data_IF_759841048070
#
_entry.id   IF_759841048070
#
_cell.length_a   1.000
_cell.length_b   1.000
_cell.length_c   1.000
_cell.angle_alpha   90.00
_cell.angle_beta   90.00
_cell.angle_gamma   90.00
#
_symmetry.space_group_name_H-M   'P 1'
#
loop_
_entity.id
_entity.type
_entity.pdbx_description
1 polymer ?
#
# COMPACT_ATOMS: atom_id res chain seq x y z
N UNK A 1 -5.67 -13.46 1.33
CA UNK A 1 -5.58 -14.88 1.79
C UNK A 1 -7.71 -15.52 1.24
N UNK A 2 -8.53 -14.94 0.92
CA UNK A 2 -9.91 -15.56 0.17
C UNK A 2 -9.84 -16.11 -0.69
N UNK A 3 -8.82 -15.15 -1.65
CA UNK A 3 -8.90 -16.16 -3.44
C UNK A 3 -8.05 -16.86 -3.22
N UNK A 4 -6.68 -17.19 -2.72
CA UNK A 4 -5.90 -18.43 -2.12
C UNK A 4 -6.62 -19.59 -2.25
N UNK A 5 -7.62 -19.69 -0.63
CA UNK A 5 -8.30 -20.79 -0.14
C UNK A 5 -9.54 -21.18 -1.62
N UNK A 6 -10.24 -20.45 -2.00
CA UNK A 6 -10.52 -20.07 -2.76
C UNK A 6 -10.54 -21.33 -4.40
N UNK A 7 -9.38 -20.47 -4.89
CA UNK A 7 -8.35 -21.44 -5.78
C UNK A 7 -8.09 -22.59 -5.34
N UNK A 8 -7.99 -22.93 -4.74
CA UNK A 8 -6.80 -24.01 -3.86
C UNK A 8 -8.34 -26.04 -3.67
N UNK A 9 -10.04 -24.92 -3.36
CA UNK A 9 -10.82 -25.52 -3.93
C UNK A 9 -11.25 -26.13 -5.37
N UNK A 10 -11.13 -24.83 -6.05
CA UNK A 10 -11.06 -25.44 -7.47
C UNK A 10 -10.04 -25.83 -7.95
N UNK A 11 -8.89 -26.10 -7.88
CA UNK A 11 -7.98 -26.53 -8.17
C UNK A 11 -8.04 -28.34 -8.05
N UNK A 12 -8.85 -28.90 -6.52
CA UNK A 12 -9.28 -29.98 -6.36
C UNK A 12 -10.04 -30.81 -7.12
N UNK A 13 -10.98 -29.89 -7.11
CA UNK A 13 -12.40 -30.45 -8.48
C UNK A 13 -11.79 -30.57 -9.59
N UNK A 14 -10.65 -29.68 -10.22
CA UNK A 14 -9.82 -29.91 -11.65
C UNK A 14 -9.05 -31.34 -11.80
N UNK A 15 -8.50 -31.51 -10.43
CA UNK A 15 -7.82 -32.91 -10.27
C UNK A 15 -8.60 -34.21 -10.75
N UNK A 16 -9.83 -34.15 -10.10
CA UNK A 16 -10.43 -35.24 -10.37
C UNK A 16 -11.21 -35.59 -11.86
N UNK A 17 -11.98 -34.17 -12.41
CA UNK A 17 -12.15 -34.20 -13.52
C UNK A 17 -11.41 -33.97 -14.65
N UNK A 18 -10.37 -33.57 -14.47
CA UNK A 18 -9.68 -33.25 -16.20
C UNK A 18 -8.04 -32.66 -15.58
N UNK A 19 -6.61 -33.76 -15.40
CA UNK A 19 -5.65 -33.28 -15.10
C UNK A 19 -5.02 -32.06 -15.75
N UNK A 20 -5.47 -32.56 -17.27
CA UNK A 20 -4.62 -30.98 -18.05
C UNK A 20 -5.25 -29.92 -17.55
N UNK A 21 -6.09 -29.60 -16.96
CA UNK A 21 -6.85 -27.98 -16.54
C UNK A 21 -6.36 -27.95 -15.40
N UNK A 22 -6.04 -28.87 -14.62
CA UNK A 22 -5.67 -29.39 -12.73
C UNK A 22 -3.82 -28.48 -13.18
N UNK A 23 -3.50 -28.63 -14.06
CA UNK A 23 -2.12 -28.59 -14.34
C UNK A 23 -2.21 -27.05 -15.00
N UNK A 24 -2.58 -26.85 -15.89
CA UNK A 24 -2.85 -25.45 -16.37
C UNK A 24 -3.34 -24.61 -15.61
N UNK A 25 -3.91 -24.34 -14.43
CA UNK A 25 -4.66 -23.92 -13.12
C UNK A 25 -3.89 -23.51 -12.34
N UNK A 26 -3.14 -24.72 -11.79
CA UNK A 26 -1.86 -24.48 -11.01
C UNK A 26 -0.52 -23.52 -11.65
N UNK A 27 -0.39 -23.86 -12.84
CA UNK A 27 0.47 -22.97 -13.82
C UNK A 27 0.19 -21.44 -13.63
N UNK A 28 -1.20 -21.43 -13.86
CA UNK A 28 -1.59 -19.76 -14.16
C UNK A 28 -1.68 -19.16 -12.78
N UNK A 29 -2.01 -19.79 -12.05
CA UNK A 29 -1.75 -19.36 -10.04
C UNK A 29 -0.70 -19.03 -9.63
N UNK A 30 0.14 -20.34 -10.02
CA UNK A 30 1.42 -19.95 -9.38
C UNK A 30 2.23 -18.42 -10.08
N UNK A 31 1.79 -17.93 -11.53
CA UNK A 31 2.36 -16.69 -12.36
C UNK A 31 1.25 -16.01 -11.87
N UNK A 32 0.29 -16.17 -11.23
CA UNK A 32 -0.42 -14.74 -10.43
C UNK A 32 0.33 -14.69 -9.23
N UNK A 33 0.52 -15.11 -8.51
CA UNK A 33 1.05 -15.30 -7.25
C UNK A 33 2.54 -14.33 -7.42
N UNK A 34 3.45 -15.08 -8.10
CA UNK A 34 4.51 -14.12 -8.74
C UNK A 34 4.85 -12.74 -8.97
N UNK A 35 3.66 -12.49 -9.68
CA UNK A 35 3.06 -11.31 -10.17
C UNK A 35 2.79 -10.16 -8.81
N UNK A 36 2.53 -10.36 -8.14
CA UNK A 36 1.61 -9.73 -7.10
C UNK A 36 2.75 -9.91 -5.64
N UNK A 37 4.22 -10.90 -5.94
CA UNK A 37 4.82 -10.89 -5.08
C UNK A 37 5.85 -9.66 -5.58
N UNK A 38 6.33 -9.76 -6.90
CA UNK A 38 7.39 -8.81 -7.71
C UNK A 38 6.73 -7.10 -7.45
N UNK A 39 5.16 -7.27 -7.77
CA UNK A 39 5.29 -5.35 -8.25
C UNK A 39 4.55 -5.35 -6.42
N UNK A 40 4.95 -5.97 -5.33
CA UNK A 40 4.77 -5.45 -4.39
C UNK A 40 5.02 -3.78 -3.89
N UNK A 41 6.62 -3.71 -4.18
CA UNK A 41 7.07 -2.52 -3.86
C UNK A 41 7.34 -1.61 -5.26
N UNK A 42 6.48 -2.15 -5.88
CA UNK A 42 6.40 -0.59 -7.19
C UNK A 42 5.51 0.26 -7.09
N UNK A 43 5.51 1.55 -7.38
CA UNK A 43 4.46 2.56 -7.30
C UNK A 43 3.40 2.45 -8.74
N UNK A 44 3.86 2.19 -9.66
CA UNK A 44 3.86 2.67 -11.22
C UNK A 44 4.38 1.06 -12.01
N UNK A 45 3.09 0.39 -13.01
CA UNK A 45 3.81 -0.50 -13.68
C UNK A 45 3.41 -0.27 -15.29
N UNK A 46 4.36 -0.27 -16.38
CA UNK A 46 3.13 -0.36 -17.55
C UNK A 46 2.14 -0.78 -17.61
N UNK A 47 1.10 -0.02 -18.00
CA UNK A 47 -0.28 -0.75 -18.91
C UNK A 47 -0.16 -2.05 -19.65
N UNK A 48 0.64 -2.33 -20.14
CA UNK A 48 1.03 -3.58 -20.70
C UNK A 48 1.45 -4.77 -19.99
N UNK A 49 1.73 -4.82 -19.09
CA UNK A 49 1.88 -5.81 -17.76
C UNK A 49 0.92 -6.18 -17.16
N UNK A 50 -0.02 -4.89 -16.85
CA UNK A 50 -1.02 -4.64 -15.79
C UNK A 50 -2.00 -5.84 -16.45
N UNK A 51 -2.18 -5.60 -18.19
CA UNK A 51 -2.76 -6.06 -18.91
C UNK A 51 -2.61 -7.85 -19.28
N UNK A 52 -1.85 -8.12 -19.48
CA UNK A 52 -0.72 -9.39 -19.40
C UNK A 52 -1.43 -10.19 -18.20
N UNK A 53 -1.03 -9.48 -16.86
CA UNK A 53 -1.60 -9.68 -15.58
C UNK A 53 -3.40 -10.12 -15.37
N UNK A 54 -4.12 -9.86 -16.04
CA UNK A 54 -5.36 -9.38 -16.12
C UNK A 54 -5.51 -10.10 -17.29
N UNK A 55 -4.59 -10.57 -18.49
CA UNK A 55 -5.48 -11.89 -18.84
C UNK A 55 -5.19 -12.97 -18.03
N UNK A 56 -4.04 -13.05 -17.36
CA UNK A 56 -3.48 -14.88 -17.38
C UNK A 56 -5.02 -14.82 -16.01
N UNK A 57 -5.20 -13.68 -15.10
CA UNK A 57 -6.35 -13.76 -13.74
C UNK A 57 -7.79 -14.01 -14.53
N UNK A 58 -7.61 -13.31 -15.83
CA UNK A 58 -9.26 -13.84 -16.54
C UNK A 58 -9.35 -15.19 -16.42
N UNK A 59 -8.41 -16.15 -17.65
CA UNK A 59 -8.19 -16.93 -17.82
C UNK A 59 -8.09 -18.36 -16.99
N UNK A 60 -7.33 -17.95 -15.57
CA UNK A 60 -8.04 -18.42 -14.30
C UNK A 60 -9.54 -18.56 -13.87
N UNK A 61 -10.35 -17.45 -13.60
CA UNK A 61 -11.16 -17.30 -13.68
C UNK A 61 -12.38 -17.71 -14.61
N UNK A 62 -12.42 -17.96 -15.93
CA UNK A 62 -12.72 -18.41 -16.89
C UNK A 62 -13.13 -20.07 -16.79
N UNK A 63 -11.93 -20.88 -16.50
CA UNK A 63 -11.50 -22.08 -15.99
C UNK A 63 -12.31 -22.56 -14.54
N UNK A 64 -12.54 -21.63 -13.91
CA UNK A 64 -13.56 -21.89 -13.01
C UNK A 64 -15.22 -21.46 -12.98
N UNK A 65 -14.94 -20.87 -14.38
CA UNK A 65 -16.68 -20.09 -14.27
C UNK A 65 -16.84 -20.62 -15.82
N UNK A 66 -16.26 -21.44 -16.67
CA UNK A 66 -16.56 -22.29 -17.65
C UNK A 66 -17.43 -21.03 -18.95
N UNK A 67 -18.69 -21.23 -19.17
CA UNK A 67 -19.32 -20.61 -19.80
C UNK A 67 -20.41 -20.07 -19.92
N UNK A 68 -20.13 -18.92 -18.46
CA UNK A 68 -20.44 -18.27 -17.69
C UNK A 68 -19.93 -16.91 -17.24
N UNK A 69 -18.45 -16.53 -18.46
CA UNK A 69 -17.79 -16.09 -17.95
C UNK A 69 -17.16 -15.11 -19.13
N UNK A 70 -17.05 -14.33 -19.64
CA UNK A 70 -16.90 -13.49 -20.98
C UNK A 70 -16.07 -12.48 -20.61
N UNK A 71 -14.72 -12.39 -21.41
CA UNK A 71 -13.92 -11.11 -21.36
C UNK A 71 -13.26 -10.74 -22.64
N UNK A 72 -13.85 -9.29 -23.07
CA UNK A 72 -12.77 -8.71 -24.11
C UNK A 72 -12.16 -7.84 -23.65
N UNK A 73 -10.34 -8.04 -24.14
CA UNK A 73 -9.42 -6.61 -23.85
C UNK A 73 -8.80 -6.07 -25.30
N UNK A 74 -8.67 -4.91 -25.17
CA UNK A 74 -8.22 -3.80 -25.95
C UNK A 74 -7.03 -4.49 -27.03
N UNK A 75 -7.40 -4.31 -27.77
CA UNK A 75 -6.54 -4.71 -29.16
C UNK A 75 -5.35 -3.75 -29.22
N UNK A 76 -5.45 -2.77 -29.18
CA UNK A 76 -4.21 -1.98 -29.46
C UNK A 76 -3.47 -1.95 -27.62
N UNK A 77 -2.12 -2.30 -28.01
CA UNK A 77 -1.48 -2.10 -26.72
C UNK A 77 -0.67 -0.61 -26.70
N UNK A 78 -1.18 -0.03 -25.30
CA UNK A 78 -0.52 1.01 -25.36
C UNK A 78 0.92 1.33 -24.86
N UNK A 79 1.54 2.53 -25.59
CA UNK A 79 2.84 2.58 -25.31
C UNK A 79 3.03 2.56 -24.34
N UNK A 80 4.43 2.21 -24.44
CA UNK A 80 5.35 1.39 -22.99
C UNK A 80 5.44 2.97 -22.06
N UNK A 81 5.53 4.09 -22.50
CA UNK A 81 5.01 5.04 -20.68
C UNK A 81 4.03 5.03 -20.64
N UNK A 82 3.04 4.56 -20.89
CA UNK A 82 1.62 4.28 -19.66
C UNK A 82 1.75 3.49 -19.08
N UNK A 83 1.43 3.50 -17.78
CA UNK A 83 1.62 3.47 -16.56
C UNK A 83 0.17 3.28 -15.55
N UNK A 84 0.09 2.34 -14.87
CA UNK A 84 -1.21 2.35 -13.54
C UNK A 84 -0.61 1.78 -12.45
N UNK A 85 -1.55 2.42 -11.40
CA UNK A 85 -0.30 1.63 -9.94
C UNK A 85 -1.04 -0.13 -10.13
N UNK A 86 0.13 -0.62 -10.07
CA UNK A 86 -0.28 -2.19 -9.87
C UNK A 86 -1.09 -2.87 -9.36
N UNK A 87 -1.72 -4.05 -9.42
CA UNK A 87 -3.06 -4.41 -9.13
C UNK A 87 -4.18 -3.99 -9.01
N UNK A 88 -4.11 -2.62 -9.52
CA UNK A 88 -5.68 -2.05 -10.13
C UNK A 88 -6.53 -2.98 -10.49
N UNK A 89 -6.60 -3.13 -11.69
CA UNK A 89 -7.24 -4.18 -12.31
C UNK A 89 -7.63 -5.06 -11.74
N UNK A 90 -6.97 -6.09 -11.54
CA UNK A 90 -6.61 -7.40 -11.25
C UNK A 90 -7.88 -7.53 -9.76
N UNK A 91 -7.82 -6.35 -8.68
CA UNK A 91 -8.93 -5.61 -8.04
C UNK A 91 -10.00 -5.68 -8.30
N UNK A 92 -9.86 -4.88 -9.04
CA UNK A 92 -11.58 -4.15 -10.45
C UNK A 92 -12.28 -5.73 -10.75
N UNK A 93 -11.56 -6.65 -11.73
CA UNK A 93 -11.76 -7.96 -11.79
C UNK A 93 -12.28 -8.75 -11.01
N UNK A 94 -11.90 -8.81 -9.54
CA UNK A 94 -11.81 -9.38 -8.45
C UNK A 94 -13.71 -8.98 -8.04
N UNK A 95 -13.77 -7.48 -7.26
CA UNK A 95 -14.88 -6.93 -7.86
C UNK A 95 -16.21 -7.29 -8.56
N UNK A 96 -15.44 -7.23 -9.89
CA UNK A 96 -16.65 -7.24 -11.04
C UNK A 96 -17.17 -8.61 -10.71
N UNK A 97 -16.31 -10.02 -10.60
CA UNK A 97 -16.52 -11.25 -10.31
C UNK A 97 -17.48 -11.13 -9.22
N UNK A 98 -17.19 -10.82 -8.07
CA UNK A 98 -17.61 -10.92 -6.69
C UNK A 98 -19.21 -10.08 -6.60
N UNK A 99 -19.11 -9.26 -6.84
CA UNK A 99 -20.76 -8.64 -6.91
C UNK A 99 -21.47 -8.59 -7.99
N UNK A 100 -21.44 -9.66 -8.87
CA UNK A 100 -22.50 -9.90 -9.49
C UNK A 100 -22.80 -11.45 -9.96
N UNK A 101 -23.88 -11.71 -10.52
CA UNK A 101 -24.27 -13.37 -10.55
C UNK A 101 -23.16 -13.45 -11.72
N UNK A 102 -22.78 -14.90 -11.89
CA UNK A 102 -22.07 -15.87 -12.66
C UNK A 102 -22.42 -16.67 -12.71
N UNK A 103 -23.98 -17.22 -13.98
CA UNK A 103 -24.09 -18.51 -14.34
C UNK A 103 -24.55 -18.72 -16.04
N UNK A 104 -24.44 -19.63 -15.77
CA UNK A 104 -25.07 -19.96 -17.45
C UNK A 104 -26.26 -19.08 -18.21
N UNK A 105 -27.53 -18.83 -17.09
CA UNK A 105 -28.27 -18.53 -17.44
C UNK A 105 -28.66 -16.87 -17.66
N UNK A 106 -27.25 -16.51 -16.93
CA UNK A 106 -27.20 -15.03 -16.63
C UNK A 106 -25.82 -14.74 -17.05
N UNK A 107 -24.99 -15.31 -17.90
CA UNK A 107 -23.42 -15.00 -17.86
C UNK A 107 -22.99 -13.51 -17.80
N UNK A 108 -21.32 -13.37 -17.29
CA UNK A 108 -21.29 -12.25 -16.97
C UNK A 108 -20.27 -11.69 -17.88
N UNK A 109 -20.37 -10.60 -18.94
CA UNK A 109 -19.37 -10.26 -19.77
C UNK A 109 -18.70 -8.92 -19.04
N UNK A 110 -17.41 -8.66 -19.30
CA UNK A 110 -16.34 -7.89 -18.76
C UNK A 110 -15.49 -7.42 -20.04
N UNK A 111 -15.27 -6.08 -20.48
CA UNK A 111 -15.04 -5.35 -21.72
C UNK A 111 -13.74 -4.46 -20.83
N UNK A 112 -13.21 -4.56 -21.24
CA UNK A 112 -11.49 -4.10 -20.66
C UNK A 112 -11.31 -2.86 -22.18
N UNK A 113 -11.66 -1.47 -21.85
CA UNK A 113 -10.89 -0.31 -23.19
C UNK A 113 -9.86 0.57 -22.60
N UNK A 114 -9.45 1.45 -23.13
CA UNK A 114 -8.36 2.03 -23.53
C UNK A 114 -9.05 3.26 -24.44
N UNK A 115 -9.50 4.19 -23.64
CA UNK A 115 -9.93 5.59 -23.68
C UNK A 115 -9.50 6.79 -23.44
N UNK A 116 -10.08 7.82 -24.20
CA UNK A 116 -9.53 9.29 -23.46
C UNK A 116 -8.09 8.87 -21.92
N UNK A 117 -7.40 8.22 -22.51
CA UNK A 117 -6.02 8.19 -21.18
C UNK A 117 -6.65 7.61 -20.68
N UNK A 118 -7.42 6.51 -20.35
CA UNK A 118 -7.90 6.14 -19.04
C UNK A 118 -8.09 4.67 -19.82
N UNK A 119 -7.94 3.67 -18.56
CA UNK A 119 -8.18 2.33 -18.65
C UNK A 119 -9.52 1.63 -18.18
N UNK A 120 -9.99 1.55 -18.27
CA UNK A 120 -11.75 1.19 -18.44
C UNK A 120 -11.81 -0.22 -18.10
N UNK A 121 -12.89 -0.32 -17.31
CA UNK A 121 -13.32 -1.75 -16.88
C UNK A 121 -14.85 -1.74 -17.05
N UNK A 122 -15.36 -2.45 -17.30
CA UNK A 122 -16.91 -2.48 -17.40
C UNK A 122 -17.52 -3.53 -17.52
N UNK A 123 -18.50 -3.80 -16.94
CA UNK A 123 -19.62 -5.21 -16.76
C UNK A 123 -20.83 -4.84 -16.74
N UNK A 124 -22.06 -5.71 -17.40
CA UNK A 124 -23.30 -5.66 -16.91
C UNK A 124 -23.67 -5.25 -15.88
N UNK A 125 -24.56 -4.91 -15.25
CA UNK A 125 -24.80 -4.91 -13.62
C UNK A 125 -26.24 -5.96 -13.64
N UNK A 126 -25.25 -6.70 -12.50
CA UNK A 126 -25.83 -8.37 -12.62
C UNK A 126 -25.88 -8.49 -11.08
N UNK A 127 -26.69 -7.44 -9.94
CA UNK A 127 -25.97 -7.61 -8.93
C UNK A 127 -26.46 -8.97 -7.82
N UNK A 128 -25.67 -9.56 -7.07
CA UNK A 128 -25.77 -10.41 -6.39
C UNK A 128 -26.28 -10.05 -5.16
N UNK A 129 -27.53 -10.44 -4.76
CA UNK A 129 -27.81 -9.95 -3.03
C UNK A 129 -26.98 -10.94 -2.11
N UNK A 130 -26.34 -10.37 -1.53
CA UNK A 130 -24.50 -10.47 -0.52
C UNK A 130 -25.17 -9.88 0.77
N UNK A 131 -25.49 -10.62 1.89
CA UNK A 131 -25.93 -10.29 3.29
C UNK A 131 -24.90 -9.49 3.98
N UNK A 132 -24.75 -8.71 4.17
CA UNK A 132 -23.76 -7.92 4.92
C UNK A 132 -22.14 -7.11 4.70
N UNK A 133 -22.25 -7.26 3.02
CA UNK A 133 -20.94 -6.88 2.75
C UNK A 133 -20.96 -5.28 3.23
N UNK A 134 -19.40 -4.92 3.59
CA UNK A 134 -18.87 -3.91 3.95
C UNK A 134 -18.55 -3.11 2.23
N UNK A 135 -19.58 -1.92 2.03
CA UNK A 135 -19.17 -1.48 0.90
C UNK A 135 -17.78 -0.90 0.81
N UNK A 136 -16.71 -1.38 -0.45
CA UNK A 136 -15.89 -0.39 -1.35
C UNK A 136 -15.00 -0.45 -0.77
N UNK A 137 -14.38 -1.50 0.35
CA UNK A 137 -12.82 -1.43 0.34
C UNK A 137 -11.77 -1.50 -0.40
N UNK A 138 -12.24 -2.49 -1.69
CA UNK A 138 -11.33 -3.01 -2.75
C UNK A 138 -11.16 -1.50 -3.40
N UNK A 139 -12.41 -0.95 -3.77
CA UNK A 139 -12.49 0.31 -4.75
C UNK A 139 -11.57 1.46 -3.74
N UNK A 140 -11.63 1.18 -2.63
CA UNK A 140 -11.50 2.35 -1.24
C UNK A 140 -9.72 2.16 -1.95
N UNK A 141 -9.40 1.35 -1.73
CA UNK A 141 -7.68 1.02 -1.95
C UNK A 141 -6.86 1.46 -3.04
N UNK A 142 -7.95 1.49 -4.17
CA UNK A 142 -7.56 1.75 -5.47
C UNK A 142 -7.65 3.00 -5.09
N UNK A 143 -8.89 4.09 -5.20
CA UNK A 143 -8.73 5.20 -5.30
C UNK A 143 -7.48 6.30 -3.73
N UNK A 144 -7.33 5.69 -2.61
CA UNK A 144 -6.52 6.23 -2.05
C UNK A 144 -5.17 5.65 -2.71
N UNK A 145 -4.38 4.78 -3.04
CA UNK A 145 -3.27 4.68 -4.00
C UNK A 145 -3.19 6.11 -5.30
N UNK A 146 -4.51 5.55 -6.29
CA UNK A 146 -4.19 6.91 -7.22
C UNK A 146 -3.93 8.41 -6.44
N UNK A 147 -4.35 8.56 -5.80
CA UNK A 147 -4.46 9.97 -4.93
C UNK A 147 -3.03 10.20 -4.20
N UNK A 148 -2.63 9.28 -3.54
CA UNK A 148 -0.98 9.89 -3.62
C UNK A 148 -0.29 10.23 -4.51
N UNK A 149 -0.65 9.21 -6.10
CA UNK A 149 0.26 9.26 -7.08
C UNK A 149 -0.63 10.54 -8.35
N UNK A 150 -1.68 10.79 -7.92
CA UNK A 150 -1.81 12.03 -9.20
C UNK A 150 -3.12 12.50 -8.42
N UNK A 151 -3.91 13.61 -8.95
CA UNK A 151 -4.99 14.47 -9.15
C UNK A 151 -6.03 14.30 -9.95
N UNK A 152 -5.85 13.41 -10.61
CA UNK A 152 -6.94 12.94 -11.72
C UNK A 152 -7.66 11.73 -10.83
N UNK A 153 -8.54 11.43 -10.71
CA UNK A 153 -9.24 11.27 -10.11
C UNK A 153 -9.95 9.69 -11.13
N UNK A 154 -10.51 8.74 -10.48
CA UNK A 154 -10.45 7.09 -10.49
C UNK A 154 -12.40 7.94 -10.86
N UNK A 155 -13.13 7.42 -11.90
CA UNK A 155 -14.51 7.93 -12.25
C UNK A 155 -15.05 6.40 -12.23
N UNK A 156 -16.20 6.19 -11.26
CA UNK A 156 -16.91 5.52 -11.15
C UNK A 156 -18.44 5.14 -11.72
N UNK A 157 -19.07 4.73 -12.59
CA UNK A 157 -20.35 4.92 -13.28
C UNK A 157 -21.22 4.16 -12.82
N UNK A 158 -22.52 4.12 -12.37
CA UNK A 158 -22.99 2.99 -12.11
C UNK A 158 -25.04 3.60 -12.94
N UNK A 159 -25.32 2.84 -14.22
CA UNK A 159 -26.26 3.25 -14.68
C UNK A 159 -27.18 1.83 -14.37
N UNK A 160 -28.50 2.07 -15.29
CA UNK A 160 -29.18 0.80 -14.82
C UNK A 160 -29.06 -0.68 -15.13
N UNK A 161 -27.96 -0.64 -15.95
CA UNK A 161 -27.63 -1.77 -17.16
C UNK A 161 -26.01 -2.25 -16.77
N UNK A 162 -25.33 -1.48 -16.42
CA UNK A 162 -23.69 -1.67 -16.50
C UNK A 162 -23.25 -0.61 -15.54
N UNK A 163 -22.23 -1.33 -14.90
CA UNK A 163 -21.05 -0.65 -14.11
C UNK A 163 -19.81 -0.42 -14.69
N UNK A 164 -19.05 0.94 -14.41
CA UNK A 164 -17.74 1.32 -15.06
C UNK A 164 -17.21 2.05 -14.06
N UNK A 165 -15.49 1.33 -13.77
CA UNK A 165 -14.55 2.28 -13.04
C UNK A 165 -13.92 2.52 -14.23
N UNK A 166 -13.19 3.81 -14.35
CA UNK A 166 -12.24 4.17 -14.99
C UNK A 166 -10.94 4.94 -14.65
N UNK A 167 -10.09 4.03 -14.92
CA UNK A 167 -8.31 4.59 -13.95
C UNK A 167 -7.48 5.43 -15.22
N UNK A 168 -7.35 6.50 -14.28
CA UNK A 168 -6.14 7.09 -14.98
C UNK A 168 -5.15 6.65 -15.67
N UNK A 169 -4.70 6.47 -16.87
CA UNK A 169 -3.19 6.18 -17.18
C UNK A 169 -2.56 7.26 -17.07
N UNK A 170 -1.40 7.14 -16.34
CA UNK A 170 -0.07 7.56 -16.08
C UNK A 170 1.18 7.71 -17.14
N UNK A 171 1.64 8.63 -17.34
CA UNK A 171 3.09 8.37 -18.04
C UNK A 171 4.28 8.91 -16.99
N UNK A 172 5.43 8.12 -17.19
CA UNK A 172 6.67 8.40 -16.23
C UNK A 172 7.42 10.10 -16.85
N UNK A 173 6.70 11.18 -16.93
CA UNK A 173 6.83 11.97 -16.95
C UNK A 173 6.95 12.31 -15.58
N UNK A 174 8.35 12.56 -14.70
CA UNK A 174 8.39 13.27 -13.47
C UNK A 174 8.11 14.65 -14.31
N UNK A 175 7.08 15.08 -14.32
CA UNK A 175 6.95 15.94 -13.27
C UNK A 175 7.24 15.98 -12.13
N UNK A 176 8.43 16.13 -11.44
CA UNK A 176 8.69 17.11 -9.97
C UNK A 176 7.41 18.26 -10.39
N UNK A 177 6.35 18.02 -10.57
CA UNK A 177 5.55 18.95 -9.78
C UNK A 177 5.69 18.76 -8.80
N UNK A 178 7.08 19.57 -8.17
CA UNK A 178 6.38 20.49 -7.12
C UNK A 178 4.79 20.76 -6.47
N UNK A 179 3.67 19.75 -6.53
CA UNK A 179 2.71 19.74 -6.03
C UNK A 179 2.50 19.35 -4.38
N UNK A 180 3.18 20.34 -3.52
CA UNK A 180 2.07 20.92 -2.99
C UNK A 180 1.63 19.87 -1.82
N UNK A 181 2.53 19.54 -1.25
CA UNK A 181 2.19 19.37 0.69
C UNK A 181 1.98 20.40 0.75
N UNK A 182 0.65 20.76 0.98
CA UNK A 182 0.05 22.06 1.58
C UNK A 182 0.78 22.24 2.90
N UNK A 183 1.25 23.36 3.05
CA UNK A 183 2.79 23.98 4.23
C UNK A 183 2.18 23.07 5.27
N UNK A 184 0.76 23.30 5.38
CA UNK A 184 0.17 22.69 6.40
C UNK A 184 -0.08 21.91 6.91
N UNK A 185 0.39 20.49 5.93
CA UNK A 185 0.05 19.26 6.53
C UNK A 185 1.64 18.34 6.88
N UNK A 186 2.64 18.73 5.95
CA UNK A 186 4.27 18.81 5.83
C UNK A 186 4.33 19.65 8.34
N UNK A 187 3.47 20.67 7.70
CA UNK A 187 3.95 21.84 9.66
C UNK A 187 3.01 20.70 9.82
N UNK A 188 1.90 20.21 10.41
CA UNK A 188 1.40 19.25 10.94
C UNK A 188 2.27 17.96 11.27
N UNK A 189 2.94 17.25 10.62
CA UNK A 189 3.37 16.16 10.79
C UNK A 189 4.43 16.89 11.38
N UNK A 190 5.37 17.40 11.29
CA UNK A 190 6.56 17.86 12.14
C UNK A 190 6.41 18.40 13.20
N UNK A 191 4.92 19.10 13.04
CA UNK A 191 4.57 19.33 14.78
C UNK A 191 4.17 18.06 15.52
N UNK A 192 3.22 16.88 14.60
CA UNK A 192 2.94 15.94 15.34
C UNK A 192 4.33 14.90 16.41
N UNK A 193 5.33 14.80 15.53
CA UNK A 193 6.45 14.64 15.62
C UNK A 193 7.22 14.95 16.80
N UNK A 194 7.45 16.18 16.68
CA UNK A 194 7.76 17.64 17.54
C UNK A 194 7.25 17.19 18.79
N UNK A 195 5.65 16.83 18.89
CA UNK A 195 4.73 16.60 20.68
C UNK A 195 4.76 15.67 20.72
N UNK A 196 5.31 14.45 19.77
CA UNK A 196 5.84 12.51 20.36
C UNK A 196 7.17 13.13 21.29
N UNK A 197 8.19 13.62 20.61
CA UNK A 197 9.36 13.77 20.84
C UNK A 197 9.91 14.39 22.88
N UNK A 198 8.31 15.49 22.80
CA UNK A 198 8.48 16.42 23.54
C UNK A 198 7.43 15.24 24.83
N UNK A 199 6.28 14.08 24.30
CA UNK A 199 6.35 13.57 25.41
C UNK A 199 6.70 12.62 25.38
N UNK A 200 7.43 11.60 25.22
CA UNK A 200 8.55 10.84 25.69
C UNK A 200 9.52 11.53 26.48
N UNK A 201 10.24 12.71 26.17
CA UNK A 201 11.00 13.37 26.97
C UNK A 201 10.79 13.82 27.99
N UNK A 202 9.35 14.44 28.35
CA UNK A 202 8.62 14.41 29.71
C UNK A 202 8.37 13.68 30.47
N UNK A 203 8.23 12.30 29.72
CA UNK A 203 7.70 11.13 30.05
C UNK A 203 9.13 10.62 30.96
N UNK A 204 10.26 10.10 30.43
CA UNK A 204 11.58 10.00 30.79
C UNK A 204 11.87 11.18 32.58
N UNK A 205 11.81 12.37 31.91
CA UNK A 205 12.49 13.41 32.73
C UNK A 205 11.40 12.74 34.29
N UNK A 206 10.51 13.12 34.28
CA UNK A 206 9.49 12.76 35.18
C UNK A 206 9.60 11.24 35.29
N UNK A 207 9.99 10.52 34.92
CA UNK A 207 10.25 9.26 35.50
C UNK A 207 11.78 9.49 36.20
N UNK A 208 12.56 9.82 36.00
CA UNK A 208 14.07 10.52 36.80
C UNK A 208 13.84 10.93 37.50
N UNK A 209 12.66 12.41 38.18
CA UNK A 209 13.32 12.62 39.02
C UNK A 209 12.22 11.82 40.19
N UNK A 210 10.96 11.37 39.60
CA UNK A 210 10.64 10.61 40.62
C UNK A 210 10.93 8.83 41.50
N UNK A 211 11.54 8.43 40.86
CA UNK A 211 12.60 7.47 41.13
C UNK A 211 13.65 8.02 42.04
N UNK A 212 14.66 8.69 41.35
CA UNK A 212 15.68 9.11 41.94
C UNK A 212 15.12 10.14 43.14
N UNK A 213 14.16 10.85 43.13
CA UNK A 213 13.54 11.13 44.87
C UNK A 213 13.43 9.81 45.89
N UNK A 214 12.83 8.64 45.24
CA UNK A 214 12.27 7.54 46.00
C UNK A 214 14.04 7.28 46.17
N UNK A 215 15.13 6.86 45.44
CA UNK A 215 16.14 6.38 45.92
C UNK A 215 16.84 7.30 46.90
N UNK A 216 16.74 8.73 46.67
CA UNK A 216 17.41 9.27 47.73
C UNK A 216 17.05 9.07 48.92
N UNK A 217 15.32 9.11 49.34
CA UNK A 217 14.84 8.59 50.42
C UNK A 217 15.36 7.25 51.19
N UNK A 218 15.47 6.39 50.12
CA UNK A 218 16.03 4.81 50.68
C UNK A 218 17.08 4.96 50.88
N UNK A 219 18.21 5.72 50.26
CA UNK A 219 19.64 5.64 50.61
C UNK A 219 19.62 6.69 51.70
N UNK A 220 19.06 7.59 52.53
CA UNK A 220 18.85 8.21 53.57
C UNK A 220 18.89 7.62 54.72
N UNK A 221 17.57 6.52 54.75
CA UNK A 221 17.05 5.72 55.30
C UNK A 221 18.06 4.74 55.57
N UNK A 222 18.00 4.01 54.35
CA UNK A 222 18.86 2.87 54.80
C UNK A 222 20.33 2.58 55.18
N UNK A 223 21.07 3.83 54.66
CA UNK A 223 23.01 3.88 55.08
C UNK A 223 22.94 5.29 54.51
N UNK A 224 22.91 6.27 55.87
CA UNK A 224 22.66 7.82 55.11
C UNK A 224 24.71 8.29 55.51
N UNK A 225 25.19 7.06 55.50
CA UNK A 225 27.12 7.56 55.70
C UNK A 225 27.44 7.23 54.60
N UNK A 226 26.64 6.67 53.25
CA UNK A 226 27.16 5.99 51.79
C UNK A 226 26.39 6.87 51.11
N UNK A 227 26.02 8.05 50.69
CA UNK A 227 25.39 8.38 49.36
C UNK A 227 25.54 7.51 48.27
N UNK A 228 24.74 6.87 47.72
CA UNK A 228 25.11 5.67 46.41
C UNK A 228 24.04 6.34 45.76
N UNK A 229 22.99 7.02 46.15
CA UNK A 229 21.55 7.50 45.20
C UNK A 229 22.45 8.68 43.81
N UNK A 230 23.83 8.87 44.12
CA UNK A 230 24.22 9.88 43.05
C UNK A 230 24.59 9.05 42.28
N UNK A 231 25.16 7.70 42.26
CA UNK A 231 25.35 6.78 41.13
C UNK A 231 24.27 6.90 40.29
N UNK A 232 23.22 6.74 40.07
CA UNK A 232 21.94 6.11 39.51
C UNK A 232 21.58 7.78 38.92
N UNK A 233 21.61 8.45 39.60
CA UNK A 233 21.53 10.30 39.39
C UNK A 233 22.33 10.22 38.56
N UNK A 234 23.55 10.47 38.48
CA UNK A 234 24.31 11.01 37.80
C UNK A 234 24.10 10.26 36.14
N UNK A 235 24.08 8.70 36.39
CA UNK A 235 24.18 7.65 35.17
C UNK A 235 22.65 7.87 34.28
N UNK A 236 21.87 8.16 34.92
CA UNK A 236 20.78 7.85 34.12
C UNK A 236 20.41 9.73 33.53
N UNK A 237 21.26 10.28 34.36
CA UNK A 237 21.01 12.19 34.33
C UNK A 237 21.56 12.31 32.64
N UNK A 238 22.51 11.71 32.64
CA UNK A 238 23.05 11.76 31.08
C UNK A 238 22.23 11.86 30.11
N UNK A 239 21.90 10.35 29.78
CA UNK A 239 20.82 10.08 28.85
C UNK A 239 19.50 11.10 28.95
N UNK A 240 18.87 11.67 30.24
CA UNK A 240 17.95 12.53 30.06
C UNK A 240 18.37 13.89 29.44
N UNK A 241 19.68 13.91 29.50
CA UNK A 241 20.09 15.44 29.46
C UNK A 241 20.24 15.09 27.57
N UNK A 242 21.22 13.82 26.99
CA UNK A 242 20.94 13.39 25.51
C UNK A 242 19.89 13.80 25.42
N UNK A 243 18.68 13.08 25.45
CA UNK A 243 17.56 13.32 25.03
C UNK A 243 16.45 14.62 24.76
N UNK A 244 17.27 15.33 26.42
CA UNK A 244 16.47 17.11 25.84
C UNK A 244 17.55 17.78 24.77
N UNK A 245 18.92 17.50 24.70
CA UNK A 245 19.61 18.14 23.66
C UNK A 245 19.36 17.49 22.15
N UNK A 246 18.62 16.52 21.82
CA UNK A 246 18.18 16.15 20.55
C UNK A 246 16.73 16.73 20.33
N UNK A 247 15.44 16.96 21.74
CA UNK A 247 14.21 17.35 21.37
C UNK A 247 14.27 18.67 21.83
N UNK A 248 15.33 19.72 21.85
CA UNK A 248 15.29 20.89 21.79
C UNK A 248 16.62 21.92 21.00
N UNK A 249 16.77 20.80 20.13
CA UNK A 249 17.51 20.94 19.13
C UNK A 249 18.96 22.07 19.33
N UNK A 250 19.93 21.28 20.52
CA UNK A 250 21.16 22.17 20.67
C UNK A 250 22.04 21.33 20.60
N UNK A 251 21.92 20.25 19.75
CA UNK A 251 23.18 19.81 19.04
C UNK A 251 22.39 18.90 17.50
N UNK A 252 22.52 20.14 16.47
CA UNK A 252 21.88 19.62 15.09
C UNK A 252 22.42 18.77 14.22
N UNK A 253 23.27 18.26 14.55
CA UNK A 253 24.09 16.96 14.36
C UNK A 253 23.77 15.63 14.81
N UNK A 254 22.75 15.50 15.73
CA UNK A 254 22.46 14.37 16.55
C UNK A 254 20.81 14.62 15.98
N UNK A 255 20.02 15.54 15.37
CA UNK A 255 18.52 15.48 14.97
C UNK A 255 18.99 14.42 13.73
N UNK A 256 17.61 14.04 13.72
CA UNK A 256 17.27 13.09 11.86
C UNK A 256 17.31 14.01 11.20
N UNK A 257 17.03 15.21 11.46
CA UNK A 257 16.46 15.96 10.41
C UNK A 257 18.14 16.57 9.57
N UNK A 258 19.07 16.42 10.47
CA UNK A 258 20.94 16.50 9.76
C UNK A 258 20.57 14.92 9.14
N UNK A 259 20.40 14.28 9.70
CA UNK A 259 20.59 12.59 9.18
C UNK A 259 19.64 12.56 7.85
N UNK A 260 18.67 13.07 7.99
CA UNK A 260 17.52 12.93 6.37
C UNK A 260 18.60 14.04 5.04
N UNK A 261 19.00 14.74 5.72
CA UNK A 261 19.50 16.09 4.60
C UNK A 261 21.03 15.26 4.27
N UNK A 262 21.56 14.32 5.20
CA UNK A 262 23.33 13.66 4.56
C UNK A 262 22.98 12.72 4.20
N UNK A 263 21.87 11.78 4.25
CA UNK A 263 21.62 10.45 3.29
C UNK A 263 21.24 11.29 2.18
N UNK A 264 20.56 11.85 1.79
CA UNK A 264 19.66 12.69 0.60
C UNK A 264 21.21 13.00 -0.09
N UNK A 265 22.22 13.66 0.34
CA UNK A 265 23.18 14.11 0.06
C UNK A 265 24.14 13.63 -0.77
N UNK A 266 24.07 11.99 0.01
CA UNK A 266 25.10 11.04 -0.48
C UNK A 266 24.47 10.44 -1.56
N UNK A 267 23.20 10.01 -1.06
CA UNK A 267 22.69 9.63 -2.85
C UNK A 267 22.63 10.17 -3.81
N UNK A 268 22.46 11.47 -3.83
CA UNK A 268 22.93 12.52 -4.91
C UNK A 268 23.95 12.42 -5.12
N UNK A 269 25.12 12.34 -4.53
CA UNK A 269 26.21 12.26 -4.90
C UNK A 269 26.62 10.47 -5.84
N UNK A 270 26.22 9.86 -5.51
CA UNK A 270 26.26 8.32 -5.88
C UNK A 270 25.66 8.25 -7.10
N UNK A 271 24.14 8.98 -6.96
CA UNK A 271 23.68 9.33 -8.77
C UNK A 271 24.92 9.71 -9.59
N UNK A 272 25.23 10.93 -9.46
CA UNK A 272 25.65 12.52 -10.27
C UNK A 272 27.49 11.08 -10.77
N UNK A 273 28.17 10.20 -9.78
CA UNK A 273 29.21 9.66 -10.30
C UNK A 273 28.21 8.48 -11.11
N UNK A 274 27.52 8.12 -11.06
CA UNK A 274 26.98 6.81 -11.78
C UNK A 274 27.14 7.18 -13.30
N UNK A 275 26.64 8.67 -13.96
CA UNK A 275 26.52 9.51 -14.99
C UNK A 275 27.90 9.82 -15.45
N UNK A 276 29.16 9.55 -14.84
CA UNK A 276 30.81 10.43 -15.29
C UNK A 276 30.99 8.98 -15.98
#
# INVERSE_FOLDING_TARGET
PHFLFNSLNVLSSLIEENQENAQRFTTSLSKIYRYVLEQKDKELVPVSEELAFAKTYMNLLKMRFENSLFYEMPEEIPSPEAKVVPLSLQLLLENTVKHNVVSEQKPLYIRIKIENNCLIIENDLQKKEVLGDRKGVGLQNIMNRYAILTHRKMVIEETKNQFSVSLPILTKQISIMENTNTPNEERYLKAQKRVEDLKGFYGNLTSYIIVNFCLMILNLVTSSSHLWFFYPLLGWGIGVAFHAMSVFNYMPFLNREWEEKKIKELMNKEKTNQWK
#
